data_IF_977283868703
#
_entry.id   IF_977283868703
#
_cell.length_a   1.000
_cell.length_b   1.000
_cell.length_c   1.000
_cell.angle_alpha   90.00
_cell.angle_beta   90.00
_cell.angle_gamma   90.00
#
_symmetry.space_group_name_H-M   'P 1'
#
loop_
_entity.id
_entity.type
_entity.pdbx_description
1 polymer ?
#
# COMPACT_ATOMS: atom_id res chain seq x y z
N UNK A 1 -55.97 -17.31 24.28
CA UNK A 1 -56.83 -17.87 22.99
C UNK A 1 -55.39 -18.09 22.48
N UNK A 2 -55.80 -19.72 22.54
CA UNK A 2 -54.72 -20.97 21.87
C UNK A 2 -55.47 -21.16 20.89
N UNK A 3 -54.34 -21.28 19.90
CA UNK A 3 -54.25 -22.21 18.94
C UNK A 3 -53.12 -22.98 18.32
N UNK A 4 -53.38 -23.94 18.67
CA UNK A 4 -52.09 -24.98 18.34
C UNK A 4 -52.77 -25.90 16.54
N UNK A 5 -51.36 -25.41 15.97
CA UNK A 5 -51.69 -26.19 15.06
C UNK A 5 -50.56 -27.53 14.90
N UNK A 6 -51.48 -28.81 14.28
CA UNK A 6 -50.49 -30.18 14.21
C UNK A 6 -49.85 -30.41 12.80
N UNK A 7 -48.59 -31.17 13.24
CA UNK A 7 -48.07 -31.86 12.02
C UNK A 7 -48.90 -33.15 11.36
N UNK A 8 -48.37 -32.90 9.97
CA UNK A 8 -48.43 -34.30 9.28
C UNK A 8 -47.53 -34.51 8.62
N UNK A 9 -47.27 -35.74 8.89
CA UNK A 9 -46.31 -36.94 8.48
C UNK A 9 -46.26 -37.09 7.30
N UNK A 10 -45.52 -37.23 5.91
CA UNK A 10 -46.03 -38.24 5.00
C UNK A 10 -44.73 -38.99 4.72
N UNK A 11 -44.42 -40.08 5.12
CA UNK A 11 -43.70 -41.00 4.56
C UNK A 11 -43.49 -41.58 3.25
N UNK A 12 -42.97 -41.41 2.39
CA UNK A 12 -42.84 -42.03 1.31
C UNK A 12 -41.68 -43.51 0.92
N UNK A 13 -41.96 -44.80 0.71
CA UNK A 13 -41.20 -45.46 0.46
C UNK A 13 -40.51 -45.41 -1.05
N UNK A 14 -39.05 -45.33 -1.33
CA UNK A 14 -38.66 -45.58 -2.85
C UNK A 14 -37.88 -47.16 -2.68
N UNK A 15 -38.31 -47.67 -3.70
CA UNK A 15 -37.53 -48.50 -3.70
C UNK A 15 -35.93 -48.73 -4.57
N UNK A 16 -35.35 -49.90 -3.84
CA UNK A 16 -33.97 -50.46 -4.43
C UNK A 16 -34.11 -51.16 -5.73
N UNK A 17 -33.12 -50.17 -6.85
CA UNK A 17 -32.88 -51.10 -8.11
C UNK A 17 -31.40 -51.14 -7.79
N UNK A 18 -31.23 -52.34 -8.02
CA UNK A 18 -29.76 -52.96 -8.29
C UNK A 18 -29.08 -52.87 -9.80
N UNK A 19 -28.15 -51.90 -10.02
CA UNK A 19 -27.77 -52.06 -11.65
C UNK A 19 -26.11 -52.17 -11.14
N UNK A 20 -25.61 -53.14 -11.93
CA UNK A 20 -24.07 -54.05 -11.54
C UNK A 20 -22.90 -53.23 -12.34
N UNK A 21 -21.95 -53.18 -11.26
CA UNK A 21 -20.53 -52.95 -11.51
C UNK A 21 -20.01 -53.30 -13.15
N UNK A 22 -19.66 -52.56 -13.85
CA UNK A 22 -18.74 -52.93 -15.03
C UNK A 22 -17.40 -52.23 -14.51
N UNK A 23 -16.56 -52.18 -13.89
CA UNK A 23 -15.01 -51.79 -13.61
C UNK A 23 -14.36 -52.18 -15.28
N UNK A 24 -14.24 -50.60 -15.60
CA UNK A 24 -13.78 -50.17 -16.41
C UNK A 24 -12.24 -50.08 -15.89
N UNK A 25 -11.09 -50.85 -16.15
CA UNK A 25 -9.74 -50.32 -15.53
C UNK A 25 -9.28 -49.33 -16.79
N UNK A 26 -9.34 -48.09 -16.53
CA UNK A 26 -8.82 -46.99 -17.33
C UNK A 26 -6.99 -47.11 -16.86
N UNK A 27 -6.12 -47.59 -17.81
CA UNK A 27 -4.92 -47.10 -17.90
C UNK A 27 -4.48 -46.10 -17.15
N UNK A 28 -3.93 -45.82 -16.43
CA UNK A 28 -3.60 -44.64 -15.86
C UNK A 28 -2.44 -43.75 -16.67
N UNK A 29 -2.76 -42.90 -17.27
CA UNK A 29 -1.55 -42.01 -17.81
C UNK A 29 -0.77 -41.35 -16.84
N UNK A 30 0.82 -41.63 -17.26
CA UNK A 30 1.29 -40.92 -16.47
C UNK A 30 1.34 -39.79 -16.32
N UNK A 31 1.25 -38.74 -15.04
CA UNK A 31 1.54 -37.59 -14.98
C UNK A 31 2.37 -37.11 -15.51
N UNK A 32 2.57 -36.71 -16.56
CA UNK A 32 3.78 -35.64 -17.09
C UNK A 32 4.40 -34.68 -16.25
N UNK A 33 4.90 -35.09 -15.36
CA UNK A 33 6.05 -34.12 -14.56
C UNK A 33 5.80 -32.33 -15.08
N UNK A 34 4.84 -31.26 -15.07
CA UNK A 34 5.65 -30.29 -14.86
C UNK A 34 6.90 -29.88 -15.12
N UNK A 35 7.14 -29.60 -16.40
CA UNK A 35 8.91 -29.24 -16.41
C UNK A 35 8.83 -28.06 -15.66
N UNK A 36 9.85 -28.19 -14.49
CA UNK A 36 10.95 -26.98 -14.02
C UNK A 36 10.75 -26.05 -15.03
N UNK A 37 9.86 -24.84 -14.87
CA UNK A 37 10.31 -23.98 -16.10
C UNK A 37 11.29 -23.43 -15.47
N UNK A 38 12.80 -23.34 -15.98
CA UNK A 38 14.03 -22.90 -15.36
C UNK A 38 13.61 -21.77 -15.55
N UNK A 39 13.40 -21.05 -13.73
CA UNK A 39 13.13 -19.72 -13.78
C UNK A 39 14.95 -18.67 -13.99
N UNK A 40 14.78 -18.08 -15.21
CA UNK A 40 15.45 -17.13 -15.29
C UNK A 40 15.82 -16.43 -14.50
N UNK A 41 16.82 -16.18 -13.70
CA UNK A 41 16.92 -15.36 -12.85
C UNK A 41 16.27 -13.89 -13.20
N UNK A 42 15.55 -13.22 -12.89
CA UNK A 42 14.86 -11.94 -12.83
C UNK A 42 16.40 -10.54 -13.01
N UNK A 43 15.86 -9.87 -13.94
CA UNK A 43 17.24 -9.01 -14.22
C UNK A 43 17.37 -7.80 -13.17
N UNK A 44 18.74 -8.11 -13.00
CA UNK A 44 19.59 -7.59 -11.66
C UNK A 44 19.48 -6.13 -12.29
N UNK A 45 19.47 -4.73 -11.41
CA UNK A 45 20.26 -3.40 -11.50
C UNK A 45 20.96 -2.88 -10.27
N UNK A 46 22.37 -2.47 -10.21
CA UNK A 46 22.51 -1.98 -9.33
C UNK A 46 22.18 -0.83 -9.34
N UNK A 47 21.96 -0.13 -8.17
CA UNK A 47 21.75 1.31 -7.96
C UNK A 47 22.89 1.71 -7.36
N UNK A 48 23.50 2.84 -8.31
CA UNK A 48 24.86 3.71 -7.88
C UNK A 48 24.52 4.94 -8.53
N UNK A 49 24.06 5.86 -7.17
CA UNK A 49 23.56 7.06 -7.41
C UNK A 49 24.67 8.02 -8.54
N UNK A 50 25.88 7.59 -8.03
CA UNK A 50 26.83 8.82 -8.69
C UNK A 50 27.27 8.29 -9.97
N UNK A 51 26.82 9.57 -10.91
CA UNK A 51 26.99 9.64 -12.29
C UNK A 51 25.45 9.65 -12.73
N UNK A 52 24.11 9.51 -12.13
CA UNK A 52 22.98 9.73 -12.59
C UNK A 52 22.85 11.24 -13.24
N UNK A 53 22.14 11.05 -14.64
CA UNK A 53 21.51 12.49 -15.00
C UNK A 53 20.51 12.54 -14.53
N UNK A 54 20.16 14.38 -14.68
CA UNK A 54 19.26 14.97 -13.88
C UNK A 54 17.89 14.81 -15.32
N UNK A 55 16.87 13.80 -15.14
CA UNK A 55 15.90 14.36 -15.69
C UNK A 55 14.74 14.95 -15.53
N UNK A 56 13.28 14.20 -15.62
CA UNK A 56 12.46 15.44 -15.28
C UNK A 56 12.05 15.48 -14.01
N UNK A 57 11.49 17.00 -13.35
CA UNK A 57 10.58 16.32 -12.02
C UNK A 57 9.96 15.72 -11.74
N UNK A 58 9.53 15.39 -10.40
CA UNK A 58 8.52 13.74 -10.24
C UNK A 58 7.37 14.50 -10.88
N UNK A 59 6.54 13.75 -11.75
CA UNK A 59 5.18 13.90 -12.07
C UNK A 59 4.09 13.91 -11.04
N UNK A 60 4.38 13.40 -9.80
CA UNK A 60 3.93 13.81 -8.42
C UNK A 60 3.92 14.57 -7.29
N UNK A 61 3.50 14.63 -6.63
CA UNK A 61 3.44 15.52 -5.28
C UNK A 61 4.70 15.30 -4.51
N UNK A 62 5.53 15.60 -4.06
CA UNK A 62 6.86 15.29 -3.23
C UNK A 62 7.27 16.93 -2.32
N UNK A 63 7.36 16.19 -1.72
CA UNK A 63 7.91 17.50 -0.40
C UNK A 63 9.89 17.48 -0.27
N UNK A 64 10.48 18.97 -0.20
CA UNK A 64 11.84 18.99 0.17
C UNK A 64 11.61 19.47 1.57
N UNK A 65 12.55 19.31 2.77
CA UNK A 65 12.85 20.04 3.92
C UNK A 65 14.38 20.76 3.45
N UNK A 66 14.16 22.39 4.17
CA UNK A 66 15.15 22.77 3.93
C UNK A 66 15.90 23.86 4.54
N UNK A 67 16.74 24.06 5.82
CA UNK A 67 16.81 25.23 6.78
C UNK A 67 15.62 25.27 7.91
N UNK A 68 14.87 24.07 8.31
CA UNK A 68 13.77 24.54 8.75
C UNK A 68 12.56 24.86 8.23
N UNK A 69 12.50 24.55 6.67
CA UNK A 69 11.22 24.72 5.89
C UNK A 69 11.00 24.02 5.22
N UNK A 70 9.39 23.20 5.08
CA UNK A 70 9.08 22.35 4.03
C UNK A 70 8.38 22.31 3.46
N UNK A 71 8.57 22.93 1.52
CA UNK A 71 7.80 22.57 0.57
C UNK A 71 7.28 21.53 0.12
N UNK A 72 5.84 21.33 0.10
CA UNK A 72 5.51 21.27 -1.04
C UNK A 72 5.57 21.58 -2.94
N UNK A 73 6.20 20.60 -3.99
CA UNK A 73 5.94 20.62 -5.01
C UNK A 73 4.93 19.21 -5.16
N UNK A 74 3.72 20.42 -5.74
CA UNK A 74 2.63 19.36 -6.77
C UNK A 74 3.48 19.13 -8.44
N UNK A 75 2.48 17.95 -8.61
CA UNK A 75 2.98 17.60 -10.04
C UNK A 75 2.75 18.28 -11.02
N UNK A 76 1.84 19.50 -10.83
CA UNK A 76 2.06 20.86 -11.90
C UNK A 76 3.20 21.87 -11.59
N UNK A 77 3.81 21.65 -11.15
CA UNK A 77 5.37 22.18 -10.52
C UNK A 77 4.86 23.70 -9.49
N UNK A 78 3.14 23.57 -9.16
CA UNK A 78 2.89 24.52 -7.76
C UNK A 78 3.75 24.30 -6.96
N UNK A 79 3.90 25.62 -5.73
CA UNK A 79 4.72 25.29 -4.74
C UNK A 79 3.30 26.13 -3.53
N UNK A 80 3.88 24.79 -2.44
CA UNK A 80 3.04 25.18 -1.13
C UNK A 80 3.66 24.93 0.13
N UNK A 81 4.18 26.11 1.03
CA UNK A 81 4.33 26.15 2.33
C UNK A 81 3.79 24.76 2.98
N UNK A 82 4.59 24.07 3.81
CA UNK A 82 3.91 23.17 4.78
C UNK A 82 4.72 23.13 6.19
N UNK A 83 4.18 22.37 6.93
CA UNK A 83 5.17 22.46 8.66
C UNK A 83 6.01 21.71 8.45
N UNK A 84 6.93 21.66 9.39
CA UNK A 84 8.21 21.22 8.91
C UNK A 84 8.14 19.81 9.93
N UNK A 85 7.30 19.70 10.12
CA UNK A 85 7.32 17.99 10.73
C UNK A 85 5.98 17.49 9.54
N UNK A 86 6.04 17.44 8.40
CA UNK A 86 5.26 16.93 7.56
C UNK A 86 6.10 15.67 7.53
N UNK A 87 4.96 14.04 7.59
CA UNK A 87 5.83 12.99 7.40
C UNK A 87 5.22 12.31 6.20
N UNK A 88 3.56 12.50 5.65
CA UNK A 88 3.29 12.14 4.67
C UNK A 88 2.09 13.23 4.15
N UNK A 89 1.70 13.01 2.50
CA UNK A 89 1.05 13.67 2.12
C UNK A 89 0.39 13.24 0.94
N UNK A 90 -1.06 13.79 0.52
CA UNK A 90 -1.88 13.57 -0.37
C UNK A 90 -2.20 14.65 -1.00
N UNK A 91 -2.77 14.56 -2.40
CA UNK A 91 -3.08 15.77 -2.93
C UNK A 91 -4.42 15.37 -2.78
N UNK A 92 -5.20 16.70 -2.78
CA UNK A 92 -7.16 16.34 -2.57
C UNK A 92 -7.70 17.69 -3.14
N UNK A 93 -8.27 17.63 -4.01
CA UNK A 93 -8.66 18.99 -4.50
C UNK A 93 -7.51 19.76 -5.22
N UNK A 94 -7.63 20.90 -4.38
CA UNK A 94 -6.82 22.34 -4.84
C UNK A 94 -5.76 22.54 -3.34
N UNK A 95 -5.66 21.24 -2.75
CA UNK A 95 -4.54 21.41 -1.69
C UNK A 95 -4.17 19.66 -1.47
N UNK A 96 -3.76 19.61 -0.35
CA UNK A 96 -3.32 18.24 0.16
C UNK A 96 -3.77 18.12 1.54
N UNK A 97 -4.34 16.59 1.61
CA UNK A 97 -4.34 15.98 3.04
C UNK A 97 -2.56 15.78 3.38
N UNK A 98 -2.11 16.11 4.75
CA UNK A 98 -1.33 16.21 4.90
C UNK A 98 -1.18 14.94 6.74
N UNK A 99 -0.35 14.67 6.86
CA UNK A 99 0.30 14.08 8.52
C UNK A 99 1.40 14.22 9.03
N UNK A 100 1.45 14.89 10.17
CA UNK A 100 2.82 15.15 10.84
C UNK A 100 2.85 14.84 12.02
N UNK A 101 3.84 14.47 12.32
CA UNK A 101 4.42 13.74 13.42
C UNK A 101 4.94 14.48 14.84
N UNK A 102 4.39 14.50 15.36
CA UNK A 102 4.67 15.26 16.99
C UNK A 102 4.99 14.41 18.01
N UNK A 103 5.05 15.13 19.28
CA UNK A 103 5.55 14.54 20.73
C UNK A 103 4.37 13.31 21.46
N UNK A 104 2.86 13.92 20.76
CA UNK A 104 1.63 13.73 21.04
C UNK A 104 0.92 12.77 20.28
N UNK A 105 1.75 11.66 19.19
CA UNK A 105 1.75 11.48 17.73
C UNK A 105 1.23 11.95 16.86
N UNK A 106 0.62 11.49 16.04
CA UNK A 106 0.23 12.02 14.29
C UNK A 106 -0.99 12.77 13.91
N UNK A 107 -0.71 14.26 13.71
CA UNK A 107 -2.33 14.76 13.11
C UNK A 107 -2.25 15.05 12.30
N UNK A 108 -3.67 14.89 11.52
CA UNK A 108 -4.23 15.04 9.78
C UNK A 108 -4.66 16.31 9.85
N UNK A 109 -4.87 16.97 8.91
CA UNK A 109 -5.34 17.73 8.34
C UNK A 109 -5.44 18.28 6.76
N UNK A 110 -6.07 18.80 6.21
CA UNK A 110 -6.24 19.55 4.67
C UNK A 110 -5.50 20.80 4.66
N UNK A 111 -4.74 21.40 3.88
CA UNK A 111 -4.10 22.55 3.66
C UNK A 111 -4.48 23.10 2.40
N UNK A 112 -4.19 24.19 2.30
CA UNK A 112 -4.65 24.71 0.10
C UNK A 112 -3.70 24.82 -0.03
N UNK A 113 -3.74 25.17 -1.57
CA UNK A 113 -2.47 25.26 -2.11
C UNK A 113 -1.67 26.43 -1.35
N UNK A 114 -1.91 27.14 -0.99
CA UNK A 114 -1.72 28.56 -0.38
C UNK A 114 -0.53 28.12 1.12
N UNK A 115 -0.83 26.93 1.51
CA UNK A 115 -0.26 26.28 2.49
C UNK A 115 -1.65 26.71 3.86
N UNK A 116 -2.44 27.39 3.78
CA UNK A 116 -3.43 28.13 4.78
C UNK A 116 -4.07 26.37 4.99
N UNK A 117 -4.23 26.35 6.64
CA UNK A 117 -5.19 25.35 7.16
C UNK A 117 -6.42 25.48 6.83
N UNK A 118 -6.81 24.12 6.69
CA UNK A 118 -8.16 24.03 6.83
C UNK A 118 -8.96 23.60 8.50
N UNK A 119 -10.28 23.92 8.61
CA UNK A 119 -10.86 24.19 9.89
C UNK A 119 -10.40 22.85 10.41
N UNK A 120 -10.61 21.80 10.26
CA UNK A 120 -10.18 20.67 10.96
C UNK A 120 -8.87 19.67 10.97
N UNK A 121 -8.74 19.67 12.39
CA UNK A 121 -7.61 19.13 12.56
C UNK A 121 -7.60 16.97 13.58
N UNK A 122 -6.90 16.15 13.10
CA UNK A 122 -7.55 15.24 13.90
C UNK A 122 -6.26 14.72 14.76
N UNK A 123 -6.77 14.18 15.59
CA UNK A 123 -5.06 13.09 16.02
C UNK A 123 -5.44 11.92 15.72
N UNK A 124 -4.83 11.37 15.12
CA UNK A 124 -4.17 10.46 13.90
C UNK A 124 -3.50 9.15 14.57
N UNK A 125 -3.59 7.73 14.29
CA UNK A 125 -2.65 6.84 13.95
C UNK A 125 -1.37 7.35 12.49
N UNK A 126 -0.37 6.97 12.67
CA UNK A 126 0.42 7.23 11.18
C UNK A 126 -0.67 6.18 10.10
N UNK A 127 -0.44 7.15 9.20
CA UNK A 127 -1.32 6.74 7.72
C UNK A 127 -2.03 7.01 7.41
N UNK A 128 -1.86 7.35 5.97
CA UNK A 128 -2.95 8.30 5.10
C UNK A 128 -3.14 7.26 3.94
N UNK A 129 -4.25 6.89 3.54
CA UNK A 129 -5.05 5.77 2.56
C UNK A 129 -5.65 6.95 1.44
N UNK A 130 -5.35 6.60 0.34
CA UNK A 130 -5.29 7.28 -0.44
C UNK A 130 -6.09 6.67 -1.57
N UNK A 131 -7.28 6.76 -2.24
CA UNK A 131 -7.98 6.42 -3.30
C UNK A 131 -7.73 6.42 -5.15
N UNK A 132 -7.53 5.12 -5.68
CA UNK A 132 -6.51 5.03 -6.81
C UNK A 132 -6.64 6.35 -7.78
N UNK A 133 -7.79 7.49 -7.95
CA UNK A 133 -7.90 8.49 -8.71
C UNK A 133 -7.74 9.80 -7.52
N UNK A 134 -7.14 9.79 -6.47
CA UNK A 134 -7.30 10.80 -5.77
C UNK A 134 -8.71 11.35 -5.03
N UNK A 135 -9.80 11.25 -5.27
CA UNK A 135 -10.79 11.88 -5.32
C UNK A 135 -11.39 11.27 -3.45
N UNK A 136 -10.52 10.98 -3.15
CA UNK A 136 -10.78 10.73 -1.25
C UNK A 136 -9.40 10.37 -0.79
N UNK A 137 -8.86 10.85 0.66
CA UNK A 137 -7.89 10.21 1.42
C UNK A 137 -8.84 9.94 2.87
N UNK A 138 -8.17 8.83 3.00
CA UNK A 138 -9.11 8.18 4.58
C UNK A 138 -7.48 8.20 5.95
N UNK A 139 -8.33 7.97 6.73
CA UNK A 139 -7.26 7.78 7.85
C UNK A 139 -7.90 7.54 9.24
N UNK A 140 -7.02 7.00 10.22
CA UNK A 140 -7.59 6.56 11.60
C UNK A 140 -6.61 7.17 12.60
N UNK A 141 -7.93 7.10 13.56
CA UNK A 141 -7.65 7.94 14.80
C UNK A 141 -7.24 6.74 16.09
N UNK A 142 -7.77 7.00 17.05
CA UNK A 142 -7.60 6.24 18.15
C UNK A 142 -9.36 5.61 18.33
N UNK A 143 -9.49 4.71 18.83
CA UNK A 143 -10.21 3.39 19.39
C UNK A 143 -11.45 3.27 17.41
N UNK A 144 -10.17 2.72 16.86
CA UNK A 144 -10.67 2.39 15.26
C UNK A 144 -11.04 3.14 15.13
N UNK A 145 -11.40 4.91 15.17
CA UNK A 145 -12.19 5.59 14.53
C UNK A 145 -11.30 5.88 13.25
N UNK A 146 -12.61 5.96 11.91
CA UNK A 146 -11.83 6.15 11.00
C UNK A 146 -12.54 7.31 10.16
N UNK A 147 -12.07 8.04 9.24
CA UNK A 147 -12.36 9.13 8.77
C UNK A 147 -12.24 8.82 6.79
N UNK A 148 -12.76 9.47 6.35
CA UNK A 148 -12.32 10.20 4.76
C UNK A 148 -12.62 11.83 4.63
N UNK A 149 -11.86 12.34 3.97
CA UNK A 149 -11.65 13.52 3.35
C UNK A 149 -12.22 13.64 1.69
N UNK A 150 -13.21 13.97 0.93
CA UNK A 150 -13.27 14.34 -0.21
C UNK A 150 -12.56 15.64 -0.75
N UNK A 151 -12.55 14.97 -2.39
CA UNK A 151 -11.91 16.39 -2.86
C UNK A 151 -12.09 17.85 -2.51
N UNK A 152 -13.34 18.66 -1.88
CA UNK A 152 -13.35 19.64 -1.23
C UNK A 152 -12.88 19.95 -0.42
N UNK A 153 -11.86 19.27 0.48
CA UNK A 153 -11.18 19.01 1.38
C UNK A 153 -12.04 19.35 3.00
N UNK A 154 -13.26 19.72 2.73
CA UNK A 154 -14.42 20.42 3.51
C UNK A 154 -15.61 19.19 4.25
N UNK A 155 -15.36 18.30 3.48
CA UNK A 155 -16.45 16.57 3.95
C UNK A 155 -15.65 15.83 4.16
N UNK A 156 -15.85 15.58 5.37
CA UNK A 156 -15.71 14.25 6.09
C UNK A 156 -16.58 13.40 6.39
N UNK A 157 -16.29 11.90 6.10
CA UNK A 157 -17.07 10.96 6.03
C UNK A 157 -16.72 10.44 7.74
N UNK A 158 -17.47 10.38 8.37
CA UNK A 158 -17.16 8.88 9.63
C UNK A 158 -17.72 7.75 9.30
N UNK A 159 -16.80 6.64 9.60
CA UNK A 159 -17.20 5.20 8.86
C UNK A 159 -17.27 4.64 10.67
N UNK A 160 -17.81 3.28 10.83
CA UNK A 160 -18.21 2.78 12.06
C UNK A 160 -16.53 2.44 12.34
N UNK A 161 -16.31 2.66 13.65
CA UNK A 161 -15.21 2.19 13.78
C UNK A 161 -14.80 0.71 14.17
N UNK A 162 -12.94 0.12 13.73
CA UNK A 162 -13.01 -0.70 13.98
C UNK A 162 -12.59 -1.07 15.26
N UNK A 163 -13.03 -2.78 15.41
CA UNK A 163 -12.74 -3.31 16.74
C UNK A 163 -10.87 -2.89 17.27
N UNK A 164 -10.30 -1.80 17.38
CA UNK A 164 -8.82 -2.32 17.79
C UNK A 164 -8.90 -0.98 18.97
N UNK A 165 -7.56 -1.26 20.17
CA UNK A 165 -7.14 -0.15 21.04
C UNK A 165 -6.11 0.50 20.31
N UNK A 166 -6.55 1.19 21.15
CA UNK A 166 -5.06 2.47 20.74
C UNK A 166 -5.39 2.89 19.41
N UNK A 167 -4.31 3.29 18.35
CA UNK A 167 -4.85 4.63 17.21
C UNK A 167 -4.28 3.20 15.98
N UNK A 168 -5.27 3.32 15.37
CA UNK A 168 -5.30 2.76 13.75
C UNK A 168 -4.04 3.08 12.97
N UNK A 169 -3.80 2.72 11.87
CA UNK A 169 -3.43 3.07 10.67
C UNK A 169 -4.10 2.61 9.47
N UNK A 170 -4.76 3.56 8.93
CA UNK A 170 -5.19 3.40 7.40
C UNK A 170 -4.04 2.89 6.62
N UNK A 171 -4.48 2.27 5.53
CA UNK A 171 -2.95 1.41 4.87
C UNK A 171 -3.75 1.86 3.20
N UNK A 172 -5.03 1.52 2.92
CA UNK A 172 -5.54 1.45 1.75
C UNK A 172 -7.01 1.45 1.42
N UNK A 173 -7.04 2.34 0.41
CA UNK A 173 -8.72 2.81 0.05
C UNK A 173 -9.31 2.64 -0.98
N UNK A 174 -10.58 2.11 -1.04
CA UNK A 174 -11.35 1.44 -2.32
C UNK A 174 -12.20 2.06 -2.66
N UNK A 175 -12.94 2.31 -3.87
CA UNK A 175 -13.88 4.04 -4.14
C UNK A 175 -13.43 5.27 -4.00
N UNK A 176 -13.60 6.16 -4.94
CA UNK A 176 -13.36 7.64 -4.92
C UNK A 176 -14.59 8.43 -4.84
N UNK A 177 -15.50 7.95 -4.34
CA UNK A 177 -16.67 8.51 -3.56
C UNK A 177 -17.53 8.00 -2.59
N UNK A 178 -16.80 8.49 -1.23
CA UNK A 178 -16.92 7.71 0.19
C UNK A 178 -18.39 8.16 0.29
N UNK A 179 -19.18 8.64 -0.10
CA UNK A 179 -20.78 9.32 0.02
C UNK A 179 -21.59 7.75 0.26
N UNK A 180 -21.86 7.65 1.35
CA UNK A 180 -22.86 7.03 0.76
C UNK A 180 -24.45 7.37 0.40
N UNK A 181 -24.53 6.82 -0.78
CA UNK A 181 -25.82 7.41 -2.16
C UNK A 181 -26.32 5.80 -2.51
N UNK A 182 -27.73 5.82 -2.92
CA UNK A 182 -28.24 5.11 -4.04
C UNK A 182 -27.02 5.11 -5.33
N UNK A 183 -26.58 5.52 -5.49
CA UNK A 183 -26.07 6.05 -6.89
C UNK A 183 -24.54 5.88 -6.57
N UNK A 184 -23.72 5.31 -5.35
CA UNK A 184 -22.22 5.80 -5.15
C UNK A 184 -21.89 4.36 -4.67
N UNK A 185 -20.95 3.62 -5.27
CA UNK A 185 -20.46 2.53 -4.90
C UNK A 185 -19.65 1.91 -3.12
N UNK A 186 -19.89 3.94 -2.84
CA UNK A 186 -19.16 3.65 -1.50
C UNK A 186 -17.49 3.30 -1.40
N UNK A 187 -16.99 3.67 -0.15
CA UNK A 187 -15.70 2.98 0.05
C UNK A 187 -15.62 2.27 1.04
N UNK A 188 -14.47 1.33 1.15
CA UNK A 188 -13.45 0.60 1.60
C UNK A 188 -12.68 1.01 2.12
N UNK A 189 -12.31 1.17 3.33
CA UNK A 189 -10.64 1.35 4.16
C UNK A 189 -10.12 0.35 4.99
N UNK A 190 -8.89 0.03 4.59
CA UNK A 190 -8.47 -1.09 5.29
C UNK A 190 -7.45 -0.29 6.60
N UNK A 191 -7.24 -0.48 7.69
CA UNK A 191 -6.83 -0.17 8.75
C UNK A 191 -6.37 -1.52 9.60
N UNK A 192 -4.87 -1.02 9.81
CA UNK A 192 -3.81 -2.00 10.83
C UNK A 192 -4.17 -1.37 12.25
N UNK A 193 -4.55 -2.23 13.40
CA UNK A 193 -4.25 -2.35 14.69
C UNK A 193 -2.99 -2.77 14.85
N UNK A 194 -2.76 -2.70 16.49
CA UNK A 194 -1.38 -3.32 16.41
C UNK A 194 -0.85 -5.00 16.16
N UNK A 195 -1.44 -6.10 15.95
CA UNK A 195 -1.63 -6.75 15.89
C UNK A 195 -2.85 -7.51 14.56
N UNK A 196 -3.42 -7.03 13.97
CA UNK A 196 -4.07 -7.37 13.18
C UNK A 196 -4.87 -6.73 12.01
N UNK A 197 -5.50 -6.36 10.60
CA UNK A 197 -5.90 -5.97 10.45
C UNK A 197 -7.47 -6.07 9.95
N UNK A 198 -8.28 -4.72 9.68
CA UNK A 198 -9.37 -4.60 9.49
C UNK A 198 -9.84 -3.82 8.25
N UNK A 199 -10.93 -3.97 7.81
CA UNK A 199 -11.82 -2.79 7.11
C UNK A 199 -12.97 -2.41 7.85
N UNK A 200 -13.23 -1.18 6.67
CA UNK A 200 -14.65 -0.12 6.93
C UNK A 200 -15.13 -0.29 6.15
N UNK A 201 -16.95 0.00 5.87
CA UNK A 201 -16.55 0.57 4.77
C UNK A 201 -17.99 1.59 4.71
N UNK A 202 -18.39 2.75 3.97
CA UNK A 202 -19.32 3.79 4.28
C UNK A 202 -20.57 3.04 4.08
N UNK A 203 -20.59 1.95 4.02
CA UNK A 203 -22.33 0.91 4.02
C UNK A 203 -22.34 0.37 5.43
N UNK A 204 -21.31 0.89 6.05
CA UNK A 204 -21.48 0.28 7.60
C UNK A 204 -20.51 -1.41 8.34
N UNK A 205 -20.25 -1.86 6.54
CA UNK A 205 -19.74 -3.33 7.03
C UNK A 205 -18.29 -2.72 7.76
N UNK A 206 -17.73 -3.92 8.88
CA UNK A 206 -16.41 -3.84 9.82
C UNK A 206 -16.42 -5.29 9.68
N UNK A 207 -15.17 -5.41 9.47
CA UNK A 207 -14.83 -6.95 9.30
C UNK A 207 -13.40 -7.47 9.46
N UNK A 208 -12.58 -8.21 9.77
CA UNK A 208 -11.20 -9.06 9.80
C UNK A 208 -10.59 -8.99 8.27
N UNK A 209 -9.42 -8.55 7.47
CA UNK A 209 -8.91 -8.81 6.72
C UNK A 209 -8.86 -10.42 6.75
N UNK A 210 -9.34 -11.40 5.88
CA UNK A 210 -8.82 -12.53 6.08
C UNK A 210 -7.65 -12.75 5.44
N UNK A 211 -6.70 -13.80 6.17
CA UNK A 211 -5.50 -14.40 5.75
C UNK A 211 -4.53 -12.90 5.60
N UNK A 212 -4.54 -11.84 6.16
CA UNK A 212 -3.64 -11.21 6.51
C UNK A 212 -3.16 -10.48 8.05
N UNK A 213 -2.20 -11.03 8.59
CA UNK A 213 -1.96 -9.99 9.59
C UNK A 213 -1.93 -8.72 9.38
N UNK A 214 -1.10 -8.15 9.02
CA UNK A 214 -2.14 -6.41 8.55
C UNK A 214 -1.45 -6.01 7.00
N UNK A 215 -2.15 -5.44 6.59
CA UNK A 215 -2.53 -4.67 5.13
C UNK A 215 -1.13 -3.83 5.06
N UNK A 216 -0.68 -4.08 4.00
CA UNK A 216 0.41 -3.23 3.47
C UNK A 216 0.26 -2.45 2.43
N UNK A 217 -0.73 -2.96 1.43
CA UNK A 217 -1.08 -1.88 -0.23
C UNK A 217 -2.21 -2.35 -0.58
N UNK A 218 -2.97 -1.97 -0.89
CA UNK A 218 -4.19 -2.31 -1.63
C UNK A 218 -4.78 -0.80 -3.06
N UNK A 219 -4.79 -1.70 -4.15
CA UNK A 219 -5.30 -1.10 -5.39
C UNK A 219 -6.23 -2.15 -6.19
N UNK A 220 -7.51 -1.20 -7.03
CA UNK A 220 -8.15 -2.13 -7.58
C UNK A 220 -9.06 -3.95 -7.23
N UNK A 221 -8.72 -5.56 -7.42
CA UNK A 221 -8.82 -6.05 -6.37
C UNK A 221 -8.08 -6.51 -5.79
N UNK A 222 -7.01 -6.06 -5.27
CA UNK A 222 -5.66 -6.84 -5.05
C UNK A 222 -5.28 -5.98 -3.58
N UNK A 223 -5.31 -7.17 -2.45
CA UNK A 223 -4.79 -6.23 -1.01
C UNK A 223 -3.20 -7.10 -0.89
N UNK A 224 -2.20 -6.38 -0.72
CA UNK A 224 -0.88 -7.20 -0.02
C UNK A 224 -0.96 -6.85 1.46
N UNK A 225 -0.29 -8.15 2.17
CA UNK A 225 0.36 -7.51 3.04
C UNK A 225 0.98 -8.75 3.85
N UNK A 226 0.91 -8.93 5.56
CA UNK A 226 2.19 -9.59 5.98
C UNK A 226 1.26 -10.67 6.73
N UNK A 227 1.41 -11.93 6.79
CA UNK A 227 0.87 -12.92 7.01
C UNK A 227 0.94 -13.22 8.60
N UNK A 228 2.50 -13.25 8.63
CA UNK A 228 3.35 -13.52 9.42
C UNK A 228 4.94 -12.81 9.70
N UNK A 229 4.94 -12.74 11.00
CA UNK A 229 6.65 -11.43 11.51
C UNK A 229 6.95 -12.45 12.22
N UNK A 230 8.55 -12.47 12.67
CA UNK A 230 8.98 -13.40 13.50
C UNK A 230 10.14 -12.28 13.63
N UNK A 231 11.31 -12.27 14.52
CA UNK A 231 12.53 -11.27 14.64
C UNK A 231 13.31 -12.08 12.98
N UNK A 232 13.32 -12.86 12.52
CA UNK A 232 14.42 -13.17 11.66
C UNK A 232 13.59 -12.86 10.43
N UNK A 233 12.57 -12.19 10.02
CA UNK A 233 11.78 -11.68 8.89
C UNK A 233 9.77 -11.83 8.87
N UNK A 234 9.48 -11.65 7.83
CA UNK A 234 8.21 -11.71 7.20
C UNK A 234 7.99 -12.48 6.33
N UNK A 235 6.49 -13.02 6.16
CA UNK A 235 5.89 -13.71 5.18
C UNK A 235 4.80 -12.76 4.77
N UNK A 236 4.58 -12.25 3.33
CA UNK A 236 3.73 -11.79 2.58
C UNK A 236 2.33 -12.36 1.97
N UNK A 237 1.57 -12.18 1.53
CA UNK A 237 0.35 -12.32 0.29
C UNK A 237 -0.36 -11.26 0.00
N UNK A 238 -0.22 -11.54 -1.56
CA UNK A 238 -1.21 -10.96 -2.08
C UNK A 238 -2.57 -11.73 -2.77
N UNK A 239 -3.45 -11.18 -1.73
CA UNK A 239 -5.44 -11.56 -2.12
C UNK A 239 -5.77 -10.48 -3.18
N UNK A 240 -6.36 -11.51 -3.89
CA UNK A 240 -7.26 -11.10 -4.98
C UNK A 240 -8.79 -11.33 -4.51
N UNK A 241 -9.41 -10.09 -4.65
CA UNK A 241 -10.71 -10.55 -4.21
C UNK A 241 -11.38 -11.36 -2.83
N UNK A 242 -10.43 -10.84 -1.98
CA UNK A 242 -10.10 -11.75 -0.32
C UNK A 242 -9.20 -13.04 -0.56
N UNK A 243 -9.40 -13.90 -1.68
CA UNK A 243 -8.83 -15.29 -2.02
C UNK A 243 -7.15 -14.91 -2.15
N UNK A 244 -5.90 -15.48 -1.75
CA UNK A 244 -4.95 -15.53 -1.72
C UNK A 244 -4.54 -16.03 -3.08
N UNK A 245 -3.45 -15.24 -4.02
CA UNK A 245 -3.33 -15.80 -5.28
C UNK A 245 -1.72 -16.31 -5.42
N UNK A 246 -1.16 -15.19 -4.24
CA UNK A 246 0.55 -15.88 -3.93
C UNK A 246 0.56 -16.22 -2.67
N UNK A 247 1.95 -15.76 -2.20
CA UNK A 247 2.46 -15.83 -0.91
C UNK A 247 4.25 -15.96 -1.25
N UNK A 248 4.97 -14.98 -0.36
CA UNK A 248 6.49 -15.06 -0.47
C UNK A 248 7.14 -14.49 0.66
N UNK A 249 8.22 -15.20 1.09
CA UNK A 249 8.64 -14.89 2.78
C UNK A 249 10.24 -14.25 2.08
N UNK A 250 10.48 -13.46 1.00
CA UNK A 250 11.44 -12.79 0.25
C UNK A 250 11.13 -11.43 0.48
N UNK A 251 9.87 -10.89 0.34
CA UNK A 251 9.29 -9.76 0.03
C UNK A 251 8.46 -9.61 1.32
N UNK A 252 8.37 -7.84 1.64
CA UNK A 252 7.40 -7.03 2.02
C UNK A 252 6.87 -6.27 1.18
N UNK A 253 5.26 -6.55 0.65
CA UNK A 253 4.94 -5.42 0.14
C UNK A 253 4.73 -4.25 -0.12
N UNK A 254 4.90 -3.15 -0.52
CA UNK A 254 4.44 -1.84 -0.09
C UNK A 254 3.38 -1.37 -1.36
N UNK A 255 3.65 -0.89 -2.54
CA UNK A 255 2.86 -0.32 -3.34
C UNK A 255 2.50 -0.99 -4.75
N UNK A 256 1.47 -0.67 -5.21
CA UNK A 256 1.01 -1.53 -6.55
C UNK A 256 0.37 -0.18 -7.67
N UNK A 257 1.61 -0.74 -8.74
CA UNK A 257 1.02 0.24 -9.54
C UNK A 257 -0.37 0.72 -10.40
N UNK A 258 0.04 2.01 -10.68
CA UNK A 258 -2.05 2.27 -11.20
C UNK A 258 -2.22 1.77 -12.10
N UNK A 259 -1.69 0.78 -12.90
CA UNK A 259 -2.11 -0.26 -13.52
C UNK A 259 -2.36 -1.43 -13.23
N UNK A 260 -2.10 -2.01 -12.06
CA UNK A 260 -2.35 -3.16 -11.04
C UNK A 260 -1.44 -4.20 -11.23
N UNK A 261 -0.51 -4.44 -12.48
CA UNK A 261 0.37 -4.94 -12.91
C UNK A 261 1.46 -5.34 -11.90
N UNK A 262 2.01 -4.61 -11.70
CA UNK A 262 2.86 -4.78 -10.73
C UNK A 262 2.69 -4.13 -9.12
N UNK A 263 3.96 -4.75 -8.04
CA UNK A 263 3.92 -4.45 -6.37
C UNK A 263 5.20 -3.77 -6.36
N UNK A 264 4.95 -3.47 -5.84
CA UNK A 264 6.83 -3.24 -4.83
C UNK A 264 6.95 -4.33 -4.07
N UNK A 265 8.69 -4.88 -3.80
CA UNK A 265 9.01 -5.21 -3.06
C UNK A 265 10.08 -4.92 -2.04
N UNK A 266 10.30 -4.63 -0.80
CA UNK A 266 11.56 -5.03 -0.01
C UNK A 266 12.14 -6.01 0.61
N UNK A 267 13.20 -6.30 0.80
CA UNK A 267 13.40 -7.54 1.44
C UNK A 267 12.57 -7.60 2.72
N UNK A 268 12.33 -9.40 2.76
CA UNK A 268 11.56 -9.25 4.32
C UNK A 268 12.59 -9.58 5.19
N UNK A 269 13.60 -9.24 5.28
CA UNK A 269 14.46 -8.93 6.62
C UNK A 269 15.96 -7.51 6.00
N UNK A 270 15.51 -6.56 6.34
CA UNK A 270 16.58 -5.91 6.63
C UNK A 270 17.38 -5.35 7.72
N UNK A 271 18.81 -5.16 7.70
CA UNK A 271 19.50 -5.09 8.72
C UNK A 271 19.76 -3.11 8.32
N UNK A 272 20.18 -2.89 9.56
CA UNK A 272 20.91 -1.29 9.44
C UNK A 272 19.37 -0.30 9.31
N UNK A 273 19.95 0.74 8.99
CA UNK A 273 18.68 2.53 8.37
C UNK A 273 18.04 1.84 7.25
N UNK A 274 17.92 0.70 7.03
CA UNK A 274 16.69 0.38 6.29
C UNK A 274 16.98 -1.11 4.91
N UNK A 275 15.98 -1.11 4.13
CA UNK A 275 16.06 -1.74 2.85
C UNK A 275 17.19 -1.38 1.68
N UNK A 276 17.84 -2.70 1.47
CA UNK A 276 19.35 -1.98 0.58
C UNK A 276 18.78 -2.86 -0.88
N UNK A 277 17.87 -2.88 -1.31
CA UNK A 277 17.22 -3.61 -2.57
C UNK A 277 15.63 -3.46 -2.55
N UNK A 278 14.99 -3.22 -3.81
CA UNK A 278 13.56 -2.66 -4.30
C UNK A 278 13.23 -3.96 -5.33
N UNK A 279 12.54 -4.68 -5.19
CA UNK A 279 11.92 -5.64 -5.95
C UNK A 279 10.65 -5.09 -7.04
N UNK A 280 10.09 -5.42 -7.96
CA UNK A 280 9.43 -5.43 -9.25
C UNK A 280 8.88 -6.80 -8.98
N UNK A 281 7.34 -6.28 -8.77
CA UNK A 281 7.12 -8.23 -8.66
C UNK A 281 6.03 -8.05 -9.28
N UNK A 282 5.59 -9.22 -10.24
CA UNK A 282 4.12 -9.60 -11.05
C UNK A 282 2.64 -9.42 -10.11
N UNK A 283 1.85 -8.73 -9.98
CA UNK A 283 1.11 -8.73 -9.11
C UNK A 283 0.15 -9.80 -9.29
N UNK A 284 0.33 -10.38 -10.11
CA UNK A 284 -0.39 -11.67 -10.51
C UNK A 284 0.07 -13.16 -10.04
N UNK A 285 1.20 -13.43 -9.92
CA UNK A 285 1.66 -14.45 -9.49
C UNK A 285 3.27 -14.70 -8.74
N UNK A 286 2.98 -12.54 -7.95
CA UNK A 286 4.56 -12.77 -7.33
C UNK A 286 6.10 -12.81 -8.01
N UNK A 287 6.02 -13.28 -9.46
CA UNK A 287 7.06 -13.32 -10.22
C UNK A 287 7.89 -12.10 -10.28
N UNK A 288 9.51 -11.88 -9.94
CA UNK A 288 10.15 -10.88 -9.81
C UNK A 288 10.47 -10.14 -11.08
N UNK A 289 9.57 -9.09 -11.97
CA UNK A 289 10.04 -8.18 -13.42
C UNK A 289 11.26 -7.91 -13.07
N UNK A 290 11.87 -7.47 -12.25
CA UNK A 290 13.05 -6.54 -11.84
C UNK A 290 13.53 -5.95 -10.48
N UNK A 291 15.40 -6.39 -10.34
CA UNK A 291 15.56 -6.07 -8.70
C UNK A 291 16.90 -5.00 -9.10
N UNK A 292 16.17 -4.07 -7.97
CA UNK A 292 17.24 -3.18 -8.04
C UNK A 292 17.89 -3.61 -6.46
N UNK A 293 19.21 -3.71 -6.47
CA UNK A 293 20.15 -3.86 -5.65
C UNK A 293 20.99 -2.61 -5.10
N UNK A 294 21.84 -2.70 -4.05
CA UNK A 294 22.45 -1.59 -3.73
C UNK A 294 23.95 -2.39 -3.84
N UNK A 295 25.08 -1.38 -4.24
CA UNK A 295 26.45 -2.19 -4.46
C UNK A 295 26.92 -2.47 -2.88
N UNK A 296 27.70 -3.70 -2.88
CA UNK A 296 28.17 -4.69 -2.08
C UNK A 296 29.37 -3.99 -1.19
N UNK A 297 30.01 -3.04 -1.62
CA UNK A 297 31.56 -2.40 -1.30
C UNK A 297 31.76 -1.40 -0.35
N UNK A 298 30.73 -1.54 1.07
CA UNK A 298 30.83 -0.44 1.80
C UNK A 298 29.88 1.02 1.30
N UNK A 299 29.49 1.57 0.05
CA UNK A 299 28.72 2.11 -0.28
C UNK A 299 27.02 2.13 -0.66
N UNK A 300 26.65 1.13 0.12
CA UNK A 300 25.11 0.74 -0.42
C UNK A 300 24.48 2.15 -0.27
N UNK A 301 22.96 1.79 -1.19
CA UNK A 301 22.66 2.42 -1.02
C UNK A 301 21.19 1.89 -0.32
N UNK A 302 20.24 3.20 0.95
CA UNK A 302 19.33 2.72 1.04
C UNK A 302 18.50 3.26 0.83
N UNK A 303 17.02 2.57 0.78
CA UNK A 303 16.27 3.22 0.44
C UNK A 303 15.31 3.45 1.67
N UNK A 304 14.23 4.43 1.51
CA UNK A 304 13.73 5.24 2.61
C UNK A 304 12.46 5.49 2.31
N UNK A 305 11.70 5.62 0.91
CA UNK A 305 10.34 5.73 0.21
C UNK A 305 10.17 5.35 -0.98
N UNK A 306 9.53 4.80 -0.97
CA UNK A 306 9.18 4.32 -2.60
C UNK A 306 7.70 4.38 -3.38
N UNK A 307 7.77 4.90 -3.78
CA UNK A 307 5.77 5.21 -4.87
C UNK A 307 5.94 4.80 -6.15
N UNK A 308 5.03 4.38 -7.12
CA UNK A 308 4.67 4.69 -8.12
C UNK A 308 4.53 5.88 -8.45
N UNK A 309 5.32 6.23 -9.68
CA UNK A 309 4.95 7.34 -10.36
C UNK A 309 4.48 7.32 -11.44
N UNK A 310 3.72 6.54 -12.39
CA UNK A 310 3.37 5.77 -13.14
C UNK A 310 3.43 4.35 -13.24
N UNK A 311 2.54 3.78 -14.80
CA UNK A 311 2.82 1.97 -14.54
C UNK A 311 4.01 1.50 -14.59
N UNK A 312 5.49 2.40 -15.00
CA UNK A 312 6.44 1.59 -15.64
C UNK A 312 7.88 2.74 -14.94
N UNK A 313 7.54 3.63 -14.08
CA UNK A 313 8.32 4.10 -13.10
C UNK A 313 7.78 4.03 -12.22
N UNK A 314 8.80 4.02 -10.99
CA UNK A 314 9.36 4.27 -9.42
C UNK A 314 10.11 5.15 -8.93
N UNK A 315 9.62 6.14 -8.25
CA UNK A 315 10.31 6.98 -7.47
C UNK A 315 10.58 6.53 -6.17
N UNK A 316 11.81 6.35 -5.73
CA UNK A 316 12.35 6.21 -4.54
C UNK A 316 13.48 7.29 -3.57
N UNK A 317 13.07 7.22 -2.62
CA UNK A 317 13.65 8.17 -2.07
C UNK A 317 15.03 7.69 -1.16
N UNK A 318 16.32 7.86 -1.63
CA UNK A 318 17.48 7.03 -1.65
C UNK A 318 18.78 7.81 -0.42
N UNK A 319 19.38 7.21 0.26
CA UNK A 319 20.74 7.80 1.01
C UNK A 319 21.99 7.12 0.37
N UNK A 320 22.46 7.34 -0.11
CA UNK A 320 24.18 6.86 -0.62
C UNK A 320 25.06 7.87 -0.53
N UNK A 321 26.18 7.64 -0.23
CA UNK A 321 27.81 8.28 -0.18
C UNK A 321 27.80 9.71 0.37
N UNK A 322 26.83 9.54 1.26
CA UNK A 322 26.46 11.14 2.22
C UNK A 322 26.00 12.03 0.90
N UNK A 323 24.75 11.44 0.61
CA UNK A 323 24.13 12.25 -0.18
C UNK A 323 22.33 11.19 -0.60
N UNK A 324 21.46 12.41 0.07
CA UNK A 324 20.12 12.29 -0.24
C UNK A 324 19.61 12.81 -1.77
N UNK A 325 18.66 11.60 -2.55
CA UNK A 325 18.26 12.16 -3.72
C UNK A 325 16.81 11.16 -3.63
N UNK A 326 15.96 11.28 -5.02
CA UNK A 326 15.36 11.32 -5.02
C UNK A 326 15.24 10.63 -6.70
N UNK A 327 15.17 9.24 -6.99
CA UNK A 327 15.72 8.27 -8.17
C UNK A 327 14.85 7.58 -9.02
N UNK A 328 14.12 7.76 -10.42
CA UNK A 328 13.07 7.78 -11.02
C UNK A 328 13.86 6.09 -11.62
N UNK A 329 13.21 5.17 -11.16
CA UNK A 329 13.64 3.64 -11.80
C UNK A 329 12.50 3.35 -12.81
N UNK A 330 13.16 2.73 -13.42
CA UNK A 330 11.95 2.56 -14.85
C UNK A 330 12.20 0.54 -14.68
N UNK A 331 11.23 0.48 -15.03
CA UNK A 331 11.02 -1.73 -14.62
C UNK A 331 11.47 -1.93 -15.66
N UNK A 332 12.35 -0.79 -17.06
CA UNK A 332 13.09 -1.82 -17.79
C UNK A 332 14.50 -1.86 -17.38
N UNK A 333 14.86 -0.91 -16.84
CA UNK A 333 16.13 -1.30 -15.43
C UNK A 333 16.61 0.08 -15.41
N UNK A 334 15.94 1.20 -16.47
CA UNK A 334 16.32 2.59 -16.15
C UNK A 334 16.73 3.51 -15.26
N UNK A 335 17.50 3.98 -14.72
CA UNK A 335 17.50 4.74 -13.92
C UNK A 335 18.22 6.60 -13.80
N UNK A 336 17.18 7.44 -13.27
CA UNK A 336 17.91 8.95 -13.15
C UNK A 336 17.40 9.95 -11.91
N UNK A 337 18.27 10.61 -11.88
CA UNK A 337 17.32 11.53 -10.69
C UNK A 337 16.20 11.95 -10.89
N UNK A 338 15.21 11.91 -10.51
CA UNK A 338 14.13 12.83 -10.49
C UNK A 338 14.07 14.14 -10.05
N UNK A 339 14.89 13.86 -8.52
CA UNK A 339 15.59 15.48 -7.90
C UNK A 339 16.95 15.35 -7.77
N UNK A 340 17.42 16.25 -8.13
CA UNK A 340 18.87 16.07 -7.97
C UNK A 340 19.58 15.84 -6.14
N UNK A 341 20.61 15.50 -6.07
CA UNK A 341 21.31 15.23 -4.91
C UNK A 341 21.76 16.01 -3.89
N UNK A 342 21.39 15.49 -2.80
CA UNK A 342 22.02 16.87 -1.57
C UNK A 342 22.50 15.87 -0.83
N UNK A 343 23.95 16.59 -0.35
CA UNK A 343 24.29 16.04 0.95
C UNK A 343 23.57 16.38 2.44
N UNK A 344 23.77 15.84 3.30
CA UNK A 344 23.46 14.96 4.37
C UNK A 344 23.83 13.84 4.77
N UNK A 345 23.08 13.80 5.81
CA UNK A 345 24.16 12.30 6.96
C UNK A 345 22.55 11.59 7.11
N UNK A 346 22.35 10.38 7.12
CA UNK A 346 21.43 9.25 7.37
C UNK A 346 20.57 9.49 8.67
N UNK A 347 21.25 10.07 10.36
CA UNK A 347 20.79 10.05 11.25
C UNK A 347 20.18 11.06 11.33
N UNK A 348 19.61 12.06 10.68
CA UNK A 348 18.74 12.90 10.36
C UNK A 348 17.40 12.65 9.52
N UNK A 349 16.24 12.91 9.68
CA UNK A 349 15.20 12.44 8.94
C UNK A 349 15.19 13.25 7.09
N UNK A 350 14.96 12.19 6.61
CA UNK A 350 15.25 12.27 5.11
C UNK A 350 14.76 13.65 4.72
N UNK A 351 15.65 14.18 3.47
CA UNK A 351 14.79 16.15 3.21
C UNK A 351 13.65 16.05 2.16
N UNK A 352 13.48 14.75 2.03
CA UNK A 352 12.50 14.53 0.76
C UNK A 352 11.66 13.62 1.23
N UNK A 353 10.28 13.34 1.10
CA UNK A 353 9.06 13.00 1.19
C UNK A 353 8.20 12.78 -0.29
N UNK A 354 7.93 11.94 -0.32
CA UNK A 354 6.82 11.60 -1.65
C UNK A 354 5.76 10.97 -1.12
N UNK A 355 4.45 11.67 -2.25
CA UNK A 355 2.71 11.67 -1.75
C UNK A 355 2.78 10.27 -1.63
N UNK A 356 1.88 9.89 -0.25
CA UNK A 356 1.25 8.66 -0.52
C UNK A 356 0.08 8.23 -1.63
N UNK A 357 0.02 7.13 -1.98
CA UNK A 357 -1.17 6.67 -2.74
C UNK A 357 -1.81 5.22 -2.14
#
# INVERSE_FOLDING_TARGET
MTTSFRAASRATLVAAAALGLAAALSPATPATSAADASSRPAPETVLDVRGLELGDPPAIAWSERRSGRTVIHGAGGGRTPAPDRLDQLAPMGSGYVIQTIGLGGSRTRWIGADGSPGRREWRTGYGLAVSAQGGAVAFAGKAGRVWSIDEAGDRVLSFNPVPITGRGRAVALFGEDCKESATSNGCTVYVNGPNRAYYTSSHGIVDRVPRLRLTSTGRGRWVGGITSLSDTGSCSAMLRSATVAWRTCDNQLSDISPDNRHVLGTPAYADGFGPNALDVLATADGSVVRSFTSARNGRSATYFDEVWEDAEHVLVVTFQADRWAVVRLGVDGSMEYAVAPRRGTVDVRAPFQLQTR
#
